data_IF_037305481535
#
_entry.id   IF_037305481535
#
_cell.length_a   1.000
_cell.length_b   1.000
_cell.length_c   1.000
_cell.angle_alpha   90.00
_cell.angle_beta   90.00
_cell.angle_gamma   90.00
#
_symmetry.space_group_name_H-M   'P 1'
#
loop_
_entity.id
_entity.type
_entity.pdbx_description
1 polymer ?
#
# COMPACT_ATOMS: atom_id res chain seq x y z
N UNK A 1 -45.46 -1.19 -16.42
CA UNK A 1 -44.62 -0.83 -15.72
C UNK A 1 -44.20 -1.71 -14.58
N UNK A 2 -43.14 -3.05 -14.71
CA UNK A 2 -43.42 -3.60 -13.50
C UNK A 2 -42.21 -3.12 -12.52
N UNK A 3 -42.61 -3.45 -11.42
CA UNK A 3 -41.42 -2.79 -9.84
C UNK A 3 -40.51 -3.61 -9.78
N UNK A 4 -40.17 -4.57 -10.97
CA UNK A 4 -39.21 -5.70 -10.24
C UNK A 4 -38.21 -4.93 -11.69
N UNK A 5 -38.50 -4.68 -12.56
CA UNK A 5 -37.41 -3.73 -13.66
C UNK A 5 -36.85 -2.61 -12.66
N UNK A 6 -37.86 -2.17 -11.96
CA UNK A 6 -37.37 -0.86 -10.95
C UNK A 6 -36.02 -1.47 -10.46
N UNK A 7 -36.27 -2.23 -10.06
CA UNK A 7 -35.29 -2.70 -8.67
C UNK A 7 -34.12 -3.14 -9.17
N UNK A 8 -34.08 -4.12 -10.42
CA UNK A 8 -33.18 -4.85 -11.20
C UNK A 8 -32.46 -3.58 -11.60
N UNK A 9 -32.69 -2.65 -12.01
CA UNK A 9 -31.37 -0.71 -12.35
C UNK A 9 -31.24 -0.47 -10.94
N UNK A 10 -32.21 -0.48 -10.10
CA UNK A 10 -31.40 0.20 -8.66
C UNK A 10 -30.28 -0.38 -8.56
N UNK A 11 -30.35 -1.84 -8.35
CA UNK A 11 -29.06 -2.98 -7.90
C UNK A 11 -27.94 -2.74 -8.67
N UNK A 12 -28.33 -2.93 -10.44
CA UNK A 12 -26.93 -2.99 -11.00
C UNK A 12 -26.47 -1.05 -11.10
N UNK A 13 -27.33 -0.22 -10.50
CA UNK A 13 -26.81 1.37 -10.24
C UNK A 13 -25.94 1.28 -8.78
N UNK A 14 -26.19 0.60 -8.00
CA UNK A 14 -25.82 0.84 -6.54
C UNK A 14 -24.75 -0.20 -6.48
N UNK A 15 -24.28 -1.24 -7.19
CA UNK A 15 -22.85 -1.94 -7.75
C UNK A 15 -21.94 -1.43 -8.25
N UNK A 16 -22.43 -0.14 -9.56
CA UNK A 16 -21.55 0.62 -10.34
C UNK A 16 -20.94 1.95 -9.26
N UNK A 17 -21.86 2.30 -8.38
CA UNK A 17 -21.58 3.49 -7.58
C UNK A 17 -20.18 2.95 -6.30
N UNK A 18 -20.05 1.70 -6.10
CA UNK A 18 -19.32 0.75 -5.42
C UNK A 18 -18.07 0.56 -5.49
N UNK A 19 -17.54 1.10 -7.21
CA UNK A 19 -16.39 0.92 -7.47
C UNK A 19 -16.10 1.85 -7.19
N UNK A 20 -15.74 2.47 -6.01
CA UNK A 20 -14.24 2.80 -5.94
C UNK A 20 -12.94 2.49 -6.74
N UNK A 21 -12.24 2.98 -7.73
CA UNK A 21 -11.18 2.24 -8.52
C UNK A 21 -10.06 2.52 -7.14
N UNK A 22 -9.92 1.42 -6.72
CA UNK A 22 -8.90 1.37 -5.61
C UNK A 22 -7.48 1.76 -6.13
N UNK A 23 -6.76 3.23 -5.64
CA UNK A 23 -5.61 3.52 -5.94
C UNK A 23 -4.87 2.41 -5.39
N UNK A 24 -3.85 1.83 -6.81
CA UNK A 24 -2.83 1.09 -5.74
C UNK A 24 -2.25 1.37 -5.10
N UNK A 25 -2.35 0.82 -3.73
CA UNK A 25 -1.85 1.03 -2.81
C UNK A 25 -0.16 0.07 -2.67
N UNK A 26 0.68 1.51 -2.57
CA UNK A 26 2.35 0.42 -2.71
C UNK A 26 2.77 0.12 -1.60
N UNK A 27 3.27 -0.62 -0.83
CA UNK A 27 4.01 -1.23 0.56
C UNK A 27 5.44 -0.91 0.06
N UNK A 28 6.09 -0.48 1.08
CA UNK A 28 7.42 0.14 1.05
C UNK A 28 7.71 -0.77 2.54
N UNK A 29 8.69 -1.68 2.20
CA UNK A 29 9.20 -2.72 3.15
C UNK A 29 10.69 -2.51 3.03
N UNK A 30 11.48 -1.80 4.31
CA UNK A 30 12.39 -1.13 4.13
C UNK A 30 13.42 -1.91 5.32
N UNK A 31 14.40 -2.80 5.27
CA UNK A 31 14.97 -3.50 6.33
C UNK A 31 16.43 -3.07 6.16
N UNK A 32 17.14 -3.37 7.38
CA UNK A 32 18.81 -3.70 7.34
C UNK A 32 19.14 -4.46 8.85
N UNK A 33 20.38 -4.22 9.11
CA UNK A 33 20.59 -5.15 10.16
C UNK A 33 20.14 -4.79 11.93
N UNK A 34 19.40 -3.47 11.79
CA UNK A 34 18.41 -3.04 13.30
C UNK A 34 17.34 -2.82 12.89
N UNK A 35 16.97 -2.51 12.07
CA UNK A 35 15.43 -1.39 11.50
C UNK A 35 14.61 -2.86 10.26
N UNK A 36 13.05 -2.65 10.95
CA UNK A 36 12.46 -2.98 10.05
C UNK A 36 11.25 -2.43 9.75
N UNK A 37 11.03 -1.84 9.04
CA UNK A 37 9.40 -0.63 8.29
C UNK A 37 9.03 -0.84 7.69
N UNK A 38 7.36 -1.04 7.64
CA UNK A 38 6.33 -1.16 6.69
C UNK A 38 5.91 -0.07 6.70
N UNK A 39 5.49 0.83 5.25
CA UNK A 39 4.36 1.65 4.91
C UNK A 39 4.01 1.44 3.61
N UNK A 40 2.65 2.29 3.94
CA UNK A 40 1.80 2.19 2.45
C UNK A 40 1.64 3.70 2.12
N UNK A 41 1.69 3.61 0.43
CA UNK A 41 1.46 4.75 0.18
C UNK A 41 0.67 4.73 -1.29
N UNK A 42 -0.32 5.69 -2.12
CA UNK A 42 -1.01 5.69 -2.82
C UNK A 42 -0.19 5.61 -3.99
N UNK A 43 0.71 5.92 -4.48
CA UNK A 43 1.70 6.01 -5.72
C UNK A 43 2.77 5.58 -5.66
N UNK A 44 4.01 5.13 -6.57
CA UNK A 44 5.50 5.00 -6.38
C UNK A 44 5.45 6.69 -5.82
N UNK A 45 6.68 6.90 -5.00
CA UNK A 45 7.44 7.98 -4.64
C UNK A 45 8.04 8.47 -5.70
N UNK A 46 8.30 9.51 -6.05
CA UNK A 46 8.96 9.88 -6.94
C UNK A 46 9.62 11.52 -6.86
N UNK A 47 9.70 11.92 -5.49
CA UNK A 47 10.67 13.22 -4.40
C UNK A 47 10.23 12.39 -3.23
N UNK A 48 11.52 13.26 -2.55
CA UNK A 48 11.88 13.33 -1.32
C UNK A 48 10.34 13.19 -0.49
N UNK A 49 10.28 12.13 0.60
CA UNK A 49 9.32 11.59 0.95
C UNK A 49 9.32 11.51 2.48
N UNK A 50 9.35 12.18 3.94
CA UNK A 50 9.12 11.56 5.40
C UNK A 50 7.90 10.79 5.66
N UNK A 51 8.12 9.84 5.93
CA UNK A 51 6.56 9.05 6.46
C UNK A 51 7.04 8.63 8.03
N UNK A 52 5.70 9.08 8.99
CA UNK A 52 5.92 9.64 10.35
C UNK A 52 4.80 8.34 11.27
N UNK A 53 4.25 7.13 9.92
CA UNK A 53 3.10 6.57 10.15
C UNK A 53 3.28 5.25 9.51
N UNK A 54 3.93 4.01 10.22
CA UNK A 54 3.61 2.90 9.81
C UNK A 54 2.96 1.62 10.17
N UNK A 55 3.11 0.38 9.50
CA UNK A 55 2.30 -0.87 9.76
C UNK A 55 3.36 -1.19 10.26
N UNK A 56 4.25 -1.62 10.58
CA UNK A 56 5.21 -2.21 11.05
C UNK A 56 6.26 -1.05 11.60
N UNK A 57 7.32 -0.86 12.31
CA UNK A 57 8.40 -0.24 12.84
C UNK A 57 9.03 -0.81 14.05
N UNK A 58 9.69 -1.72 14.03
CA UNK A 58 11.09 -2.08 15.06
C UNK A 58 12.26 -1.89 14.63
N UNK A 59 13.00 -1.79 16.07
CA UNK A 59 14.28 -1.09 16.13
C UNK A 59 15.04 -2.42 17.16
N UNK A 60 15.94 -2.86 16.65
CA UNK A 60 16.74 -3.91 17.75
C UNK A 60 18.26 -3.43 17.97
N UNK A 61 18.43 -2.34 17.55
CA UNK A 61 19.80 -1.53 18.04
C UNK A 61 20.34 -1.48 19.44
N UNK A 62 21.44 -1.56 20.05
CA UNK A 62 22.25 -1.51 21.45
C UNK A 62 20.93 0.01 22.07
N UNK A 63 20.87 -0.09 23.41
CA UNK A 63 20.17 0.79 23.82
C UNK A 63 18.57 1.06 23.68
N UNK A 64 17.59 -0.35 22.71
CA UNK A 64 16.81 0.50 22.45
C UNK A 64 16.26 1.53 21.35
N UNK A 65 14.71 1.85 21.61
CA UNK A 65 14.35 2.58 20.89
C UNK A 65 13.37 2.38 19.73
N UNK A 66 12.35 3.52 20.11
CA UNK A 66 11.34 3.43 18.79
C UNK A 66 11.55 4.35 17.51
N UNK A 67 11.39 3.83 16.05
CA UNK A 67 11.40 4.52 15.06
C UNK A 67 10.13 5.63 15.09
N UNK A 68 10.62 7.11 14.83
CA UNK A 68 9.68 8.09 14.54
C UNK A 68 9.38 8.65 13.54
N UNK A 69 10.26 8.59 12.41
CA UNK A 69 10.31 8.64 11.00
C UNK A 69 11.47 8.15 10.13
N UNK A 70 10.70 7.96 9.35
CA UNK A 70 11.54 7.26 7.80
C UNK A 70 11.29 8.23 6.44
N UNK A 71 12.83 8.92 6.15
CA UNK A 71 12.98 9.66 4.94
C UNK A 71 13.21 8.71 3.93
N UNK A 72 12.83 9.06 2.68
CA UNK A 72 13.02 8.12 1.50
C UNK A 72 13.24 9.26 0.37
N UNK A 73 14.58 9.66 -0.08
CA UNK A 73 14.59 9.91 -1.44
C UNK A 73 14.91 9.45 -2.71
N UNK A 74 13.77 8.99 -3.68
CA UNK A 74 13.79 7.83 -4.60
C UNK A 74 14.57 8.51 -5.83
N UNK A 75 15.34 9.22 -6.17
CA UNK A 75 15.49 10.00 -7.35
C UNK A 75 17.34 10.18 -7.13
N UNK A 76 18.07 10.23 -7.94
CA UNK A 76 19.24 10.43 -8.44
C UNK A 76 19.95 11.31 -8.29
N UNK A 77 19.73 12.54 -8.42
CA UNK A 77 20.28 14.19 -8.23
C UNK A 77 19.49 15.09 -7.30
N UNK A 78 19.25 14.50 -6.15
CA UNK A 78 18.96 15.18 -4.79
C UNK A 78 20.31 14.93 -3.75
N UNK A 79 19.77 15.61 -2.81
CA UNK A 79 20.43 15.16 -1.48
C UNK A 79 19.95 14.72 -0.19
N UNK A 80 20.54 13.90 0.49
CA UNK A 80 19.77 12.70 1.43
C UNK A 80 19.65 14.27 2.60
N UNK A 81 19.02 13.99 3.93
CA UNK A 81 19.08 14.57 4.95
C UNK A 81 20.35 14.64 6.04
N UNK A 82 21.10 14.10 6.12
CA UNK A 82 22.36 14.21 6.21
C UNK A 82 23.60 14.12 5.48
N UNK A 83 23.15 15.00 3.92
CA UNK A 83 24.08 15.83 3.46
C UNK A 83 24.89 14.32 2.14
N UNK A 84 24.72 13.15 2.23
CA UNK A 84 25.19 12.02 1.50
C UNK A 84 24.46 12.20 -0.11
N UNK A 85 24.86 11.64 -0.92
CA UNK A 85 24.32 11.51 -2.20
C UNK A 85 23.02 10.79 -2.42
N UNK A 86 22.05 11.36 -3.30
CA UNK A 86 20.37 10.29 -3.48
C UNK A 86 20.89 9.65 -4.51
N UNK A 87 20.32 8.28 -4.86
CA UNK A 87 18.97 8.45 -4.09
C UNK A 87 19.18 7.46 -2.77
N UNK A 88 18.71 7.69 -1.86
CA UNK A 88 18.84 7.13 -0.28
C UNK A 88 17.85 7.42 0.19
N UNK A 89 17.73 6.36 1.46
CA UNK A 89 16.68 6.02 2.76
C UNK A 89 17.50 6.38 4.20
N UNK A 90 16.91 7.01 5.13
CA UNK A 90 17.22 7.23 6.31
C UNK A 90 16.29 7.02 7.45
N UNK A 91 16.33 6.35 8.62
CA UNK A 91 15.45 6.37 9.55
C UNK A 91 16.26 6.89 10.84
N UNK A 92 15.32 7.70 11.53
CA UNK A 92 15.32 8.42 12.89
C UNK A 92 14.32 7.34 13.92
N UNK A 93 15.47 7.33 14.79
CA UNK A 93 15.27 6.22 16.43
C UNK A 93 14.93 7.29 17.50
N UNK A 94 13.83 7.84 18.43
CA UNK A 94 14.20 8.24 19.33
C UNK A 94 14.40 6.91 20.76
N UNK A 95 15.79 6.93 21.38
CA UNK A 95 16.63 6.45 21.79
C UNK A 95 15.54 6.50 23.54
N UNK A 96 15.71 4.87 24.05
CA UNK A 96 15.09 4.85 25.74
C UNK A 96 15.51 5.57 26.94
N UNK A 97 17.00 6.04 25.95
CA UNK A 97 17.95 6.83 27.40
C UNK A 97 17.39 8.36 27.28
N UNK A 98 16.83 8.90 25.92
CA UNK A 98 17.11 10.36 25.37
C UNK A 98 18.13 10.52 24.18
N UNK A 99 17.86 11.00 23.58
CA UNK A 99 18.49 11.52 22.17
C UNK A 99 17.86 11.47 21.20
N UNK A 100 18.01 10.98 20.03
CA UNK A 100 18.14 10.83 18.48
C UNK A 100 18.81 10.53 17.76
N UNK A 101 19.00 9.52 17.15
CA UNK A 101 19.76 8.17 16.29
C UNK A 101 19.16 8.65 14.93
N UNK A 102 20.15 9.00 14.19
CA UNK A 102 19.45 8.70 12.38
C UNK A 102 20.63 7.94 11.95
N UNK A 103 20.07 6.98 11.06
CA UNK A 103 20.92 6.07 10.20
C UNK A 103 20.53 6.21 9.30
N UNK A 104 21.51 6.67 7.76
CA UNK A 104 21.60 6.89 6.45
C UNK A 104 21.60 6.18 5.49
N UNK A 105 21.35 5.49 4.51
CA UNK A 105 21.69 5.10 3.67
C UNK A 105 21.75 5.19 2.08
N UNK A 106 22.87 5.39 1.66
CA UNK A 106 22.85 6.35 0.03
C UNK A 106 23.16 4.93 -0.93
N UNK A 107 22.94 5.33 -2.39
CA UNK A 107 23.47 4.50 -3.43
C UNK A 107 22.37 3.61 -3.43
N UNK A 108 21.18 3.58 -2.94
CA UNK A 108 20.09 3.34 -3.80
C UNK A 108 19.76 3.58 -5.66
N UNK A 109 19.48 2.16 -6.30
CA UNK A 109 18.84 2.80 -7.77
C UNK A 109 17.91 3.76 -7.14
N UNK A 110 17.24 4.55 -8.61
CA UNK A 110 16.25 5.49 -8.45
C UNK A 110 15.31 4.42 -8.85
N UNK A 111 14.07 4.81 -7.57
CA UNK A 111 13.08 3.75 -7.59
C UNK A 111 11.50 3.97 -8.57
N UNK A 112 11.98 3.79 -10.11
CA UNK A 112 10.71 3.72 -10.87
C UNK A 112 9.75 2.48 -11.17
N UNK A 113 9.86 1.79 -10.11
CA UNK A 113 9.34 0.28 -10.32
C UNK A 113 9.20 -0.83 -8.74
N UNK A 114 7.92 -1.17 -8.95
CA UNK A 114 7.94 -2.30 -7.81
C UNK A 114 9.24 -3.03 -7.74
N UNK A 115 9.76 -3.77 -6.71
CA UNK A 115 10.82 -4.77 -6.83
C UNK A 115 11.48 -4.60 -5.85
N UNK A 116 12.56 -4.86 -5.45
CA UNK A 116 13.39 -5.14 -4.19
C UNK A 116 14.97 -4.47 -4.55
N UNK A 117 15.41 -3.36 -3.97
CA UNK A 117 16.21 -2.80 -4.50
C UNK A 117 17.62 -2.60 -2.83
N UNK A 118 18.30 -2.41 -2.90
CA UNK A 118 19.74 -2.59 -2.02
C UNK A 118 20.82 -1.15 -2.22
N UNK A 119 21.09 -1.10 -0.89
CA UNK A 119 22.50 -0.40 -0.68
C UNK A 119 23.05 -0.71 0.35
N UNK A 120 24.25 -1.20 0.00
CA UNK A 120 25.48 -2.26 1.52
C UNK A 120 24.51 -2.78 2.20
N UNK A 121 24.12 -2.89 3.25
CA UNK A 121 22.99 -3.92 3.95
C UNK A 121 21.55 -3.45 4.01
N UNK A 122 21.33 -2.50 3.71
CA UNK A 122 20.13 -1.86 3.67
C UNK A 122 18.75 -2.28 2.45
N UNK A 123 17.98 -2.40 2.42
CA UNK A 123 17.17 -3.12 1.43
C UNK A 123 15.82 -2.78 1.46
N UNK A 124 15.39 -2.23 0.12
CA UNK A 124 13.56 -1.62 0.35
C UNK A 124 13.18 -2.88 -0.66
N UNK A 125 11.80 -2.83 -0.66
CA UNK A 125 10.84 -3.92 -1.36
C UNK A 125 9.77 -3.05 -1.36
N UNK A 126 9.53 -2.69 -2.77
CA UNK A 126 8.01 -1.63 -3.26
C UNK A 126 7.11 -3.09 -3.90
N UNK A 127 5.97 -3.08 -3.16
CA UNK A 127 4.96 -4.27 -3.74
C UNK A 127 4.12 -3.04 -3.54
N UNK A 128 2.86 -4.07 -4.55
CA UNK A 128 1.61 -3.45 -4.78
C UNK A 128 0.86 -3.99 -3.66
N UNK A 129 -0.15 -3.41 -3.22
CA UNK A 129 -1.37 -3.74 -2.18
C UNK A 129 -2.06 -3.90 -3.34
N UNK A 130 -3.00 -4.99 -3.37
CA UNK A 130 -3.88 -5.41 -4.46
C UNK A 130 -5.12 -5.52 -3.43
N UNK A 131 -6.26 -4.92 -3.39
CA UNK A 131 -7.19 -4.69 -2.26
C UNK A 131 -8.10 -5.91 -3.08
N UNK A 132 -8.21 -6.79 -2.05
CA UNK A 132 -8.87 -7.85 -2.38
C UNK A 132 -10.46 -8.17 -3.13
N UNK A 133 -11.07 -8.37 -4.36
CA UNK A 133 -12.13 -8.39 -4.57
C UNK A 133 -13.10 -8.47 -3.83
N UNK A 134 -14.06 -7.56 -3.28
CA UNK A 134 -15.02 -7.77 -2.41
C UNK A 134 -15.80 -8.62 -2.52
N UNK A 135 -16.30 -9.36 -0.97
CA UNK A 135 -16.72 -11.11 -1.41
C UNK A 135 -18.33 -10.34 -2.09
N UNK A 136 -18.60 -9.45 -1.77
CA UNK A 136 -20.29 -8.65 -2.10
C UNK A 136 -20.28 -8.73 -3.77
N UNK A 137 -19.45 -9.11 -4.52
CA UNK A 137 -19.38 -9.29 -5.86
C UNK A 137 -19.64 -11.31 -6.16
N UNK A 138 -19.45 -11.40 -5.38
CA UNK A 138 -19.41 -13.42 -5.08
C UNK A 138 -20.57 -13.64 -4.76
N UNK A 139 -21.24 -12.64 -4.14
CA UNK A 139 -22.46 -13.48 -3.43
C UNK A 139 -23.82 -12.97 -4.71
N UNK A 140 -23.84 -11.54 -5.64
CA UNK A 140 -24.54 -11.12 -6.18
C UNK A 140 -24.61 -11.61 -7.63
N UNK A 141 -23.55 -11.93 -7.97
CA UNK A 141 -23.35 -13.20 -9.58
C UNK A 141 -23.75 -14.33 -9.20
N UNK A 142 -24.38 -15.41 -8.33
CA UNK A 142 -25.12 -16.79 -8.15
C UNK A 142 -26.82 -16.33 -8.03
N UNK A 143 -26.84 -15.10 -6.87
CA UNK A 143 -28.16 -14.36 -6.68
C UNK A 143 -28.82 -14.11 -7.82
N UNK A 144 -28.01 -13.69 -8.81
CA UNK A 144 -28.80 -12.91 -9.95
C UNK A 144 -29.06 -14.61 -11.18
N UNK A 145 -28.46 -14.78 -11.35
CA UNK A 145 -28.17 -16.19 -12.17
C UNK A 145 -29.54 -16.97 -11.70
N UNK A 146 -29.78 -17.08 -10.42
CA UNK A 146 -31.06 -18.09 -9.76
C UNK A 146 -32.27 -17.09 -10.10
N UNK A 147 -32.44 -15.87 -9.62
CA UNK A 147 -33.75 -14.97 -10.00
C UNK A 147 -34.27 -14.74 -12.06
N UNK A 148 -33.03 -15.25 -12.46
CA UNK A 148 -33.53 -15.25 -13.64
C UNK A 148 -33.78 -16.66 -13.99
N UNK A 149 -33.31 -17.62 -13.62
CA UNK A 149 -33.68 -19.37 -13.87
C UNK A 149 -35.37 -19.04 -13.09
N UNK A 150 -35.85 -18.63 -12.16
CA UNK A 150 -36.91 -18.69 -11.73
C UNK A 150 -37.94 -17.69 -12.46
N UNK A 151 -37.48 -16.72 -13.05
CA UNK A 151 -38.55 -15.94 -13.69
C UNK A 151 -38.87 -16.88 -15.32
N UNK A 152 -37.89 -17.17 -15.96
CA UNK A 152 -37.87 -18.32 -17.11
C UNK A 152 -39.02 -19.27 -16.50
N UNK A 153 -38.42 -20.26 -15.98
CA UNK A 153 -39.42 -20.90 -15.57
C UNK A 153 -40.92 -20.83 -14.99
N UNK A 154 -41.48 -19.57 -14.99
CA UNK A 154 -42.72 -19.39 -14.45
C UNK A 154 -43.31 -18.75 -15.83
N UNK A 155 -42.55 -18.15 -16.44
CA UNK A 155 -43.51 -17.80 -18.55
C UNK A 155 -43.08 -19.21 -19.55
N UNK A 156 -42.98 -19.82 -19.07
CA UNK A 156 -42.71 -21.47 -20.39
C UNK A 156 -43.81 -22.55 -19.31
N UNK A 157 -44.32 -22.28 -18.62
CA UNK A 157 -45.75 -22.87 -18.26
C UNK A 157 -47.22 -22.79 -18.88
N UNK A 158 -47.21 -23.02 -20.02
CA UNK A 158 -48.18 -23.96 -20.20
C UNK A 158 -48.64 -25.33 -20.10
#
# INVERSE_FOLDING_TARGET
MNRILKLIVAVAALSLCSVKTASATFLYDFTDANAHIEFTVPTILTSLTTETTFLLATFSGGGGGTINAFTLDPVAGGTCPLGLGSPCADYHVLLTGGGTLTVEYSGFPTFTSIGTFSAGSARITISQVVPEPSPLLLVITPLGVFLLLRIRRRQTGF
#
